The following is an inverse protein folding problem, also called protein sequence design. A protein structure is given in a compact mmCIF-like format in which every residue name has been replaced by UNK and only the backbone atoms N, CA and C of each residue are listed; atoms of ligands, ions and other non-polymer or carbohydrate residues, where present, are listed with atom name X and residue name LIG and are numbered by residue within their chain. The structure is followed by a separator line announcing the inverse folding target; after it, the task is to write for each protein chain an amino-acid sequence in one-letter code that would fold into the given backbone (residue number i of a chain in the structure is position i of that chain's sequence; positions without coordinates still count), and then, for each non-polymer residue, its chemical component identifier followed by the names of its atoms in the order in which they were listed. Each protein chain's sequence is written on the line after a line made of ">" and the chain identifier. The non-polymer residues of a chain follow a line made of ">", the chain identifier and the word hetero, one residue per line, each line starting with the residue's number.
data_IF_204441184117
#
_entry.id   IF_204441184117
#
_cell.length_a   1.000
_cell.length_b   1.000
_cell.length_c   1.000
_cell.angle_alpha   90.00
_cell.angle_beta   90.00
_cell.angle_gamma   90.00
#
_symmetry.space_group_name_H-M   'P 1'
#
loop_
_entity.id
_entity.type
_entity.pdbx_description
1 polymer ?
#
# COMPACT_ATOMS: atom_id res chain seq x y z
N UNK A 1 -7.95 1.95 -20.16
CA UNK A 1 -6.95 1.24 -19.20
C UNK A 1 -5.62 1.30 -19.68
N UNK A 2 -6.14 0.30 -20.94
CA UNK A 2 -4.32 -0.08 -21.44
C UNK A 2 -3.08 0.50 -21.59
N UNK A 3 -3.57 1.64 -22.66
CA UNK A 3 -2.60 2.67 -22.77
C UNK A 3 -2.43 3.52 -22.07
N UNK A 4 -3.18 4.04 -20.69
CA UNK A 4 -2.65 4.92 -19.31
C UNK A 4 -1.52 4.21 -18.71
N UNK A 5 -2.19 2.64 -18.84
CA UNK A 5 -0.97 1.48 -17.79
C UNK A 5 0.33 1.42 -18.49
N UNK A 6 0.39 1.62 -19.72
CA UNK A 6 1.51 1.32 -20.66
C UNK A 6 2.32 2.93 -20.33
N UNK A 7 1.54 3.66 -20.34
CA UNK A 7 1.93 5.16 -20.83
C UNK A 7 3.00 5.41 -19.07
N UNK A 8 2.38 4.64 -17.90
CA UNK A 8 3.03 5.36 -16.38
C UNK A 8 4.09 3.97 -16.32
N UNK A 9 3.74 2.36 -16.74
CA UNK A 9 4.71 1.46 -17.06
C UNK A 9 6.19 1.89 -17.46
N UNK A 10 6.10 2.39 -18.71
CA UNK A 10 7.27 3.33 -19.57
C UNK A 10 7.48 4.17 -18.34
N UNK A 11 6.91 5.34 -18.10
CA UNK A 11 7.69 6.60 -17.39
C UNK A 11 8.37 6.05 -16.21
N UNK A 12 7.56 5.20 -15.36
CA UNK A 12 8.42 4.28 -14.12
C UNK A 12 9.88 3.74 -14.63
N UNK A 13 9.65 2.97 -15.50
CA UNK A 13 10.65 2.15 -15.91
C UNK A 13 12.11 3.08 -16.48
N UNK A 14 11.64 3.84 -17.34
CA UNK A 14 12.89 4.54 -17.51
C UNK A 14 13.57 5.73 -16.51
N UNK A 15 12.34 6.35 -15.55
CA UNK A 15 12.76 6.97 -14.54
C UNK A 15 13.58 5.66 -13.15
N UNK A 16 13.81 4.79 -13.34
CA UNK A 16 13.91 3.68 -12.12
C UNK A 16 15.22 3.08 -12.91
N UNK A 17 15.53 2.72 -14.23
CA UNK A 17 16.64 2.21 -15.10
C UNK A 17 17.21 2.63 -15.77
N UNK A 18 16.89 3.74 -16.23
CA UNK A 18 17.65 4.64 -17.52
C UNK A 18 18.31 5.90 -16.97
N UNK A 19 17.29 6.71 -15.69
CA UNK A 19 17.66 7.80 -15.00
C UNK A 19 19.07 7.97 -14.17
N UNK A 20 19.34 6.34 -13.61
CA UNK A 20 20.60 6.61 -12.91
C UNK A 20 21.80 6.59 -14.00
N UNK A 21 21.84 6.43 -15.10
CA UNK A 21 22.68 6.50 -15.63
C UNK A 21 22.96 7.76 -16.59
N UNK A 22 22.33 8.57 -16.55
CA UNK A 22 22.35 9.92 -17.47
C UNK A 22 22.83 10.86 -15.75
N UNK A 23 23.95 12.07 -16.90
CA UNK A 23 24.01 12.79 -15.51
C UNK A 23 22.84 13.58 -14.95
N UNK A 24 23.61 14.15 -14.10
CA UNK A 24 22.99 15.41 -12.66
C UNK A 24 22.48 16.39 -13.79
N UNK A 25 23.71 17.40 -14.30
CA UNK A 25 23.36 18.28 -15.52
C UNK A 25 22.17 18.24 -16.65
N UNK A 26 21.91 17.14 -16.75
CA UNK A 26 21.21 16.70 -18.22
C UNK A 26 19.76 17.38 -18.18
N UNK A 27 19.22 18.62 -18.78
CA UNK A 27 17.79 19.00 -18.85
C UNK A 27 16.85 17.98 -18.78
N UNK A 28 17.13 16.47 -19.18
CA UNK A 28 16.27 15.68 -19.28
C UNK A 28 16.00 15.01 -17.59
N UNK A 29 16.32 15.82 -16.44
CA UNK A 29 16.63 15.23 -15.14
C UNK A 29 15.48 16.20 -14.59
N UNK A 30 15.01 17.12 -15.34
CA UNK A 30 13.94 18.23 -14.75
C UNK A 30 12.36 17.79 -14.88
N UNK A 31 12.43 16.27 -16.08
CA UNK A 31 11.19 15.92 -16.06
C UNK A 31 10.99 15.23 -15.28
N UNK A 32 11.83 14.30 -14.44
CA UNK A 32 12.09 12.87 -13.67
C UNK A 32 11.86 14.04 -12.12
N UNK A 33 11.58 13.33 -11.12
CA UNK A 33 11.94 13.62 -9.79
C UNK A 33 12.91 12.88 -8.85
N UNK A 34 13.45 13.92 -8.00
CA UNK A 34 14.88 13.28 -7.37
C UNK A 34 14.28 11.72 -7.27
N UNK A 35 15.48 11.06 -7.79
CA UNK A 35 15.51 9.53 -7.45
C UNK A 35 15.05 9.05 -6.07
N UNK A 36 14.96 9.55 -5.09
CA UNK A 36 14.72 8.85 -3.92
C UNK A 36 12.89 8.72 -3.46
N UNK A 37 12.93 9.52 -4.93
CA UNK A 37 10.95 9.20 -5.09
C UNK A 37 10.54 7.93 -5.66
N UNK A 38 11.32 7.96 -6.66
CA UNK A 38 11.28 6.32 -7.23
C UNK A 38 11.21 5.26 -6.65
N UNK A 39 12.17 5.36 -5.33
CA UNK A 39 11.61 4.27 -4.37
C UNK A 39 10.62 4.59 -3.38
N UNK A 40 10.49 5.87 -3.02
CA UNK A 40 9.42 5.83 -1.68
C UNK A 40 8.04 5.70 -2.31
N UNK A 41 7.47 5.88 -3.26
CA UNK A 41 6.59 5.62 -3.36
C UNK A 41 5.61 4.49 -3.56
N UNK A 42 6.64 3.47 -4.07
CA UNK A 42 6.36 1.69 -3.73
C UNK A 42 6.03 1.54 -2.43
N UNK A 43 7.20 1.94 -1.30
CA UNK A 43 6.97 1.42 -0.23
C UNK A 43 6.13 2.17 0.51
N UNK A 44 5.61 3.65 -0.22
CA UNK A 44 4.32 4.11 1.03
C UNK A 44 3.28 3.44 0.25
N UNK A 45 3.16 3.10 -0.67
CA UNK A 45 2.26 2.32 -1.47
C UNK A 45 1.82 0.55 -0.62
N UNK A 46 2.75 0.26 -0.49
CA UNK A 46 3.15 -0.93 0.59
C UNK A 46 2.88 -0.71 1.96
N UNK A 47 2.86 0.05 2.53
CA UNK A 47 2.88 0.51 4.05
C UNK A 47 1.69 1.05 4.11
N UNK A 48 0.76 1.82 2.98
CA UNK A 48 -0.32 2.55 3.64
C UNK A 48 -1.65 1.02 3.40
N UNK A 49 -1.10 0.20 1.94
CA UNK A 49 -1.69 -1.12 1.48
C UNK A 49 -1.88 -2.08 2.53
N UNK A 50 -0.55 -2.27 3.15
CA UNK A 50 -0.43 -3.53 4.36
C UNK A 50 -0.97 -2.87 5.86
N UNK A 51 -0.90 -1.58 6.02
CA UNK A 51 -2.11 -0.95 7.81
C UNK A 51 -3.22 -1.06 7.22
N UNK A 52 -3.88 -0.46 6.11
CA UNK A 52 -5.61 -0.73 5.89
C UNK A 52 -5.80 -1.64 5.88
N UNK A 53 -5.15 -3.20 5.17
CA UNK A 53 -5.48 -4.44 5.47
C UNK A 53 -5.28 -5.05 6.58
N UNK A 54 -4.11 -4.78 7.36
CA UNK A 54 -3.84 -5.37 8.84
C UNK A 54 -4.92 -4.54 10.33
N UNK A 55 -5.26 -3.57 9.45
CA UNK A 55 -6.29 -2.42 10.59
C UNK A 55 -7.35 -2.94 10.27
N UNK A 56 -8.25 -3.67 8.74
CA UNK A 56 -9.67 -4.16 8.77
C UNK A 56 -9.70 -5.63 9.32
N UNK A 57 -8.44 -6.17 9.19
CA UNK A 57 -8.66 -7.69 9.71
C UNK A 57 -8.54 -7.85 11.08
N UNK A 58 -7.83 -6.52 11.92
CA UNK A 58 -7.68 -7.04 13.27
C UNK A 58 -9.51 -6.05 13.94
N UNK A 59 -10.05 -5.08 13.04
CA UNK A 59 -11.09 -4.44 13.47
C UNK A 59 -12.22 -6.08 13.24
N UNK A 60 -12.31 -6.84 12.51
CA UNK A 60 -13.06 -7.80 11.97
C UNK A 60 -13.01 -9.27 13.19
N UNK A 61 -11.17 -9.11 13.67
CA UNK A 61 -11.55 -10.52 14.80
C UNK A 61 -11.44 -9.65 15.73
N UNK A 62 -11.90 -8.77 16.25
CA UNK A 62 -12.05 -8.05 17.23
C UNK A 62 -13.62 -7.89 17.63
N UNK A 63 -14.22 -8.27 16.54
CA UNK A 63 -16.43 -7.53 16.52
C UNK A 63 -16.36 -9.22 16.77
N UNK A 64 -15.84 -9.86 15.80
CA UNK A 64 -16.03 -11.64 15.66
C UNK A 64 -16.09 -12.12 17.01
N UNK A 65 -14.90 -11.81 17.73
CA UNK A 65 -14.03 -12.28 19.24
C UNK A 65 -15.49 -11.49 20.15
N UNK A 66 -15.73 -10.57 20.19
CA UNK A 66 -17.05 -10.09 21.43
C UNK A 66 -18.34 -10.51 20.67
N UNK A 67 -18.97 -10.53 19.44
CA UNK A 67 -19.82 -11.19 19.59
C UNK A 67 -19.82 -13.17 20.06
N UNK A 68 -18.72 -13.59 19.83
CA UNK A 68 -18.73 -15.14 20.49
C UNK A 68 -18.83 -15.08 22.27
N UNK A 69 -17.77 -13.92 22.79
CA UNK A 69 -18.16 -13.71 23.87
C UNK A 69 -19.39 -13.31 24.52
N UNK A 70 -19.89 -12.30 24.08
CA UNK A 70 -21.30 -12.26 24.15
C UNK A 70 -22.49 -12.98 23.89
N UNK A 71 -22.61 -14.37 23.18
CA UNK A 71 -23.26 -15.16 23.36
C UNK A 71 -23.52 -16.67 23.76
N UNK A 72 -21.55 -16.61 24.41
CA UNK A 72 -21.22 -17.78 25.46
C UNK A 72 -21.63 -16.73 27.14
N UNK A 73 -21.68 -16.14 27.03
CA UNK A 73 -21.72 -15.53 28.68
C UNK A 73 -23.73 -15.35 28.42
N UNK A 74 -24.37 -15.13 27.36
CA UNK A 74 -26.15 -15.29 27.31
C UNK A 74 -26.31 -16.97 27.14
N UNK A 75 -25.41 -17.63 26.33
CA UNK A 75 -26.12 -19.12 26.81
C UNK A 75 -25.56 -19.49 28.43
N UNK A 76 -24.74 -18.96 29.03
CA UNK A 76 -24.48 -19.50 30.34
C UNK A 76 -25.41 -19.16 31.58
N UNK A 77 -25.77 -17.56 31.24
CA UNK A 77 -27.07 -16.44 32.05
C UNK A 77 -28.43 -17.33 31.74
N UNK A 78 -28.51 -18.17 30.71
CA UNK A 78 -29.72 -18.88 30.80
C UNK A 78 -29.71 -20.80 31.51
N UNK A 79 -28.47 -21.28 31.79
CA UNK A 79 -28.41 -22.55 32.08
C UNK A 79 -28.40 -22.64 34.22
N UNK A 80 -28.13 -21.26 34.43
CA UNK A 80 -28.65 -20.99 35.76
C UNK A 80 -29.80 -20.17 36.02
#
# INVERSE_FOLDING_TARGET
>A
MLVAASFVFLYYSIWTLLMPFVDHDHPLQNFFLPRQWAIRIPVILVLLGSAVVGSFLGMVMIRSNRKKAAKAKAAAKKKN
#
